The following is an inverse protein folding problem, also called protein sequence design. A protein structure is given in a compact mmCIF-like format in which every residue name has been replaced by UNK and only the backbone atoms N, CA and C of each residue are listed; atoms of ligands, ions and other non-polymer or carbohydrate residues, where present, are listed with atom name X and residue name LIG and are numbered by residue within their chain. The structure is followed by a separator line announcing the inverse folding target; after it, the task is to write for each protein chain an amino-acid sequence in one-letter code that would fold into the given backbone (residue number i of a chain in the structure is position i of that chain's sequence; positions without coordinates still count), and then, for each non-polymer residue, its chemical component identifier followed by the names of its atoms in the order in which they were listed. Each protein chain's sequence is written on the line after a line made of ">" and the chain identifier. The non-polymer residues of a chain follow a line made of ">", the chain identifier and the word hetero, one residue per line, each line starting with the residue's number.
data_IF_936106095054
#
_entry.id   IF_936106095054
#
_cell.length_a   1.000
_cell.length_b   1.000
_cell.length_c   1.000
_cell.angle_alpha   90.00
_cell.angle_beta   90.00
_cell.angle_gamma   90.00
#
_symmetry.space_group_name_H-M   'P 1'
#
loop_
_entity.id
_entity.type
_entity.pdbx_description
1 polymer ?
#
# COMPACT_ATOMS: atom_id res chain seq x y z
N UNK A 1 -19.83 -18.21 11.63
CA UNK A 1 -19.41 -17.03 12.04
C UNK A 1 -20.80 -15.65 12.04
N UNK A 2 -20.38 -14.94 13.01
CA UNK A 2 -21.03 -14.38 13.41
C UNK A 2 -21.29 -12.83 12.21
N UNK A 3 -22.15 -12.29 12.10
CA UNK A 3 -22.87 -11.26 11.51
C UNK A 3 -21.79 -10.34 11.90
N UNK A 4 -21.67 -9.71 12.88
CA UNK A 4 -20.27 -9.02 13.64
C UNK A 4 -19.24 -8.96 13.31
N UNK A 5 -18.87 -10.69 12.91
CA UNK A 5 -17.32 -10.63 12.74
C UNK A 5 -17.03 -9.77 11.04
N UNK A 6 -18.56 -10.74 10.33
CA UNK A 6 -18.05 -10.13 8.85
C UNK A 6 -18.26 -8.97 8.84
N UNK A 7 -18.88 -7.93 9.43
CA UNK A 7 -19.30 -6.54 9.53
C UNK A 7 -18.09 -5.69 9.98
N UNK A 8 -17.46 -6.36 10.74
CA UNK A 8 -15.91 -5.97 11.07
C UNK A 8 -15.15 -6.29 10.27
N UNK A 9 -14.85 -7.12 9.67
CA UNK A 9 -13.68 -7.73 8.01
C UNK A 9 -14.37 -6.56 7.24
N UNK A 10 -15.41 -6.20 7.02
CA UNK A 10 -15.81 -5.35 5.83
C UNK A 10 -15.03 -4.15 5.99
N UNK A 11 -14.82 -3.57 7.82
CA UNK A 11 -15.30 -2.07 7.81
C UNK A 11 -13.32 -2.18 7.86
N UNK A 12 -12.82 -3.26 7.91
CA UNK A 12 -11.22 -3.07 7.97
C UNK A 12 -10.71 -3.12 7.11
N UNK A 13 -11.32 -3.73 5.86
CA UNK A 13 -11.00 -3.66 4.13
C UNK A 13 -11.49 -2.35 3.95
N UNK A 14 -12.78 -1.71 4.56
CA UNK A 14 -12.78 -0.32 3.91
C UNK A 14 -11.67 0.56 4.28
N UNK A 15 -11.64 0.29 5.26
CA UNK A 15 -9.91 1.24 6.50
C UNK A 15 -8.95 1.04 5.23
N UNK A 16 -8.72 -0.44 4.42
CA UNK A 16 -7.35 -0.72 4.04
C UNK A 16 -7.63 -0.13 2.35
N UNK A 17 -8.60 0.06 1.95
CA UNK A 17 -9.11 1.21 0.35
C UNK A 17 -8.88 2.13 0.53
N UNK A 18 -9.12 2.80 1.92
CA UNK A 18 -8.79 4.10 2.13
C UNK A 18 -7.26 4.85 2.01
N UNK A 19 -6.85 3.73 2.97
CA UNK A 19 -5.27 4.00 3.25
C UNK A 19 -4.79 3.67 1.47
N UNK A 20 -4.79 2.71 1.16
CA UNK A 20 -4.08 2.70 -0.26
C UNK A 20 -4.82 3.45 -1.45
N UNK A 21 -6.06 4.42 -1.23
CA UNK A 21 -6.73 5.59 -1.65
C UNK A 21 -5.07 6.68 -1.68
N UNK A 22 -5.03 7.23 -0.48
CA UNK A 22 -3.90 8.00 0.01
C UNK A 22 -3.09 8.21 -0.09
N UNK A 23 -2.38 6.20 -0.55
CA UNK A 23 -0.90 6.29 -0.78
C UNK A 23 -0.78 6.39 -2.30
N UNK A 24 -1.93 6.27 -3.20
CA UNK A 24 -2.09 6.53 -4.39
C UNK A 24 -2.22 7.82 -5.08
N UNK A 25 -3.03 8.33 -3.92
CA UNK A 25 -2.61 10.58 -4.15
C UNK A 25 -1.08 10.82 -3.88
N UNK A 26 -0.63 10.18 -3.23
CA UNK A 26 1.03 10.63 -2.91
C UNK A 26 1.79 10.04 -4.17
N UNK A 27 1.73 8.80 -4.46
CA UNK A 27 2.63 8.11 -5.39
C UNK A 27 2.16 8.87 -6.50
N UNK A 28 1.24 9.25 -7.40
CA UNK A 28 0.88 9.97 -7.90
C UNK A 28 1.47 11.61 -8.45
N UNK A 29 1.36 12.29 -7.12
CA UNK A 29 2.17 13.38 -7.17
C UNK A 29 3.78 13.43 -7.16
N UNK A 30 4.33 12.37 -6.33
CA UNK A 30 5.54 11.74 -6.45
C UNK A 30 5.98 11.48 -8.18
N UNK A 31 5.16 10.82 -8.51
CA UNK A 31 5.70 10.38 -10.08
C UNK A 31 5.71 11.83 -10.88
N UNK A 32 5.24 12.75 -10.85
CA UNK A 32 5.16 14.24 -11.08
C UNK A 32 6.35 14.56 -11.09
N UNK A 33 6.94 14.47 -9.93
CA UNK A 33 8.41 15.00 -9.47
C UNK A 33 9.49 14.93 -10.25
N UNK A 34 9.68 16.13 -11.10
CA UNK A 34 11.26 16.51 -12.13
C UNK A 34 12.71 16.51 -11.45
N UNK A 35 13.13 16.75 -10.38
CA UNK A 35 14.41 16.81 -9.72
C UNK A 35 14.82 18.00 -10.09
N UNK A 36 13.79 19.07 -10.73
CA UNK A 36 14.71 20.02 -11.39
C UNK A 36 15.08 21.26 -10.31
N UNK A 37 14.42 21.29 -9.08
CA UNK A 37 14.75 22.01 -8.12
C UNK A 37 15.10 21.44 -6.88
N UNK A 38 15.92 22.10 -6.26
CA UNK A 38 16.45 21.78 -4.61
C UNK A 38 15.41 21.15 -3.68
N UNK A 39 14.32 21.54 -3.95
CA UNK A 39 12.85 22.07 -3.16
C UNK A 39 12.18 20.43 -3.37
N UNK A 40 12.46 19.66 -4.62
CA UNK A 40 11.90 18.92 -5.30
C UNK A 40 12.34 17.66 -4.21
N UNK A 41 13.92 17.71 -4.04
CA UNK A 41 14.33 16.27 -2.89
C UNK A 41 13.69 16.08 -1.97
N UNK A 42 13.58 17.51 -1.36
CA UNK A 42 12.81 17.44 0.02
C UNK A 42 10.94 17.68 0.35
N UNK A 43 10.31 17.93 -1.21
CA UNK A 43 9.21 17.01 -1.36
C UNK A 43 8.92 15.61 -1.48
N UNK A 44 9.98 15.19 -2.30
CA UNK A 44 10.30 13.42 -2.27
C UNK A 44 10.09 12.91 -0.87
N UNK A 45 11.25 13.43 -0.05
CA UNK A 45 11.54 12.87 1.03
C UNK A 45 9.89 13.01 1.91
N UNK A 46 9.49 14.18 2.07
CA UNK A 46 8.01 13.94 2.75
C UNK A 46 7.30 13.22 1.97
N UNK A 47 7.36 13.13 0.43
CA UNK A 47 6.00 11.80 0.56
C UNK A 47 6.42 10.43 0.64
N UNK A 48 7.70 10.26 0.83
CA UNK A 48 8.03 8.77 1.70
C UNK A 48 8.13 8.56 2.79
N UNK A 49 7.79 9.57 3.34
CA UNK A 49 7.75 9.84 5.33
C UNK A 49 5.91 9.47 5.12
N UNK A 50 5.03 10.66 4.81
CA UNK A 50 3.89 10.06 4.71
C UNK A 50 3.34 8.79 4.30
N UNK A 51 4.10 8.66 3.25
CA UNK A 51 3.29 6.75 2.78
C UNK A 51 4.38 5.84 3.61
N UNK A 52 5.53 5.84 4.35
CA UNK A 52 5.94 4.77 5.52
C UNK A 52 4.65 4.95 6.46
N UNK A 53 4.23 5.71 6.74
CA UNK A 53 3.27 6.06 7.88
C UNK A 53 1.95 5.28 7.36
N UNK A 54 1.29 5.43 6.20
CA UNK A 54 0.31 4.57 5.70
C UNK A 54 0.86 3.09 5.63
N UNK A 55 1.70 2.90 5.17
CA UNK A 55 2.43 1.17 5.19
C UNK A 55 2.03 0.82 6.51
N UNK A 56 2.59 1.74 7.67
CA UNK A 56 2.37 0.84 8.94
C UNK A 56 1.24 1.08 9.01
N UNK A 57 -0.02 1.66 9.17
CA UNK A 57 -1.44 1.44 8.97
C UNK A 57 -1.77 0.27 7.88
N UNK A 58 -1.38 0.05 7.52
CA UNK A 58 -1.41 -0.82 6.47
C UNK A 58 -1.38 -1.68 6.52
N UNK A 59 -0.28 -2.54 7.39
CA UNK A 59 0.41 -3.17 7.76
C UNK A 59 -0.27 -3.84 8.81
N UNK A 60 -0.76 -2.10 10.15
CA UNK A 60 -1.69 -3.44 11.12
C UNK A 60 -3.05 -3.90 10.55
N UNK A 61 -3.37 -3.03 9.41
CA UNK A 61 -4.99 -3.65 8.93
C UNK A 61 -4.90 -4.91 8.48
N UNK A 62 -4.01 -5.40 7.81
CA UNK A 62 -3.67 -6.77 7.36
C UNK A 62 -3.68 -7.91 8.30
N UNK A 63 -2.69 -7.31 9.46
CA UNK A 63 -2.47 -8.35 10.63
C UNK A 63 -4.14 -8.49 11.56
N UNK A 64 -4.60 -7.50 11.64
CA UNK A 64 -5.61 -7.85 11.97
C UNK A 64 -7.35 -8.45 11.29
N UNK A 65 -6.93 -7.93 9.85
CA UNK A 65 -8.16 -8.57 8.70
C UNK A 65 -7.93 -10.24 8.83
N UNK A 66 -6.48 -10.64 9.19
CA UNK A 66 -6.35 -11.91 9.04
C UNK A 66 -6.35 -12.77 10.34
N UNK A 67 -6.85 -12.41 11.56
CA UNK A 67 -6.95 -13.10 12.70
C UNK A 67 -8.58 -13.11 12.53
N UNK A 68 -9.25 -12.56 12.12
CA UNK A 68 -10.69 -12.22 12.08
C UNK A 68 -11.07 -13.19 10.22
N UNK A 69 -10.24 -13.81 9.51
CA UNK A 69 -10.28 -14.57 8.68
C UNK A 69 -10.09 -15.78 9.01
N UNK A 70 -9.06 -15.88 9.67
CA UNK A 70 -9.04 -17.22 10.59
C UNK A 70 -9.94 -17.79 11.47
N UNK A 71 -10.81 -16.81 11.92
CA UNK A 71 -11.61 -17.47 13.27
C UNK A 71 -13.21 -17.26 12.49
N UNK A 72 -12.91 -16.73 11.30
CA UNK A 72 -14.40 -17.18 10.34
C UNK A 72 -14.79 -17.90 9.27
N UNK A 73 -14.09 -19.25 9.36
CA UNK A 73 -14.41 -20.06 8.07
C UNK A 73 -15.62 -20.96 8.29
N UNK A 74 -15.93 -20.78 9.09
CA UNK A 74 -17.35 -21.45 9.65
C UNK A 74 -18.78 -20.76 9.82
N UNK A 75 -19.36 -20.49 8.33
CA UNK A 75 -20.75 -20.46 8.56
C UNK A 75 -21.40 -19.98 7.23
N UNK A 76 -22.39 -20.92 6.82
CA UNK A 76 -22.84 -20.62 5.41
C UNK A 76 -24.50 -19.84 5.48
N UNK A 77 -25.11 -18.99 6.45
CA UNK A 77 -26.15 -18.73 6.06
C UNK A 77 -26.38 -17.47 4.97
N UNK A 78 -27.64 -17.48 4.15
CA UNK A 78 -28.17 -16.31 2.92
C UNK A 78 -27.62 -14.69 3.17
N UNK A 79 -27.76 -14.55 4.49
CA UNK A 79 -27.59 -13.06 5.49
C UNK A 79 -26.14 -13.11 5.27
N UNK A 80 -25.11 -13.75 5.36
CA UNK A 80 -23.43 -13.86 5.31
C UNK A 80 -23.33 -13.62 3.79
N UNK A 81 -23.97 -13.85 2.98
CA UNK A 81 -23.80 -14.40 1.63
C UNK A 81 -23.61 -12.79 0.73
N UNK A 82 -24.82 -11.87 0.81
CA UNK A 82 -24.51 -10.54 0.97
C UNK A 82 -23.19 -9.77 1.40
N UNK A 83 -22.80 -9.81 2.51
CA UNK A 83 -21.97 -9.40 2.98
C UNK A 83 -20.64 -9.42 2.62
N UNK A 84 -20.16 -11.01 2.40
CA UNK A 84 -19.47 -12.12 2.03
C UNK A 84 -19.05 -11.00 -0.01
N UNK A 85 -20.11 -11.24 -0.70
CA UNK A 85 -20.30 -10.22 -1.81
C UNK A 85 -19.68 -8.91 -1.80
N UNK A 86 -20.00 -8.07 -0.74
CA UNK A 86 -19.61 -6.63 -0.27
C UNK A 86 -18.03 -6.96 -0.13
N UNK A 87 -17.77 -7.87 0.60
CA UNK A 87 -16.25 -7.96 0.62
C UNK A 87 -15.31 -8.17 0.00
N UNK A 88 -16.19 -8.86 -0.77
CA UNK A 88 -15.01 -9.53 -2.07
C UNK A 88 -15.08 -8.32 -2.89
N UNK A 89 -16.17 -7.53 -3.06
CA UNK A 89 -15.87 -6.04 -3.99
C UNK A 89 -15.41 -4.99 -3.85
N UNK A 90 -14.96 -5.08 -2.56
CA UNK A 90 -13.88 -3.96 -1.71
C UNK A 90 -12.44 -4.52 -1.89
N UNK A 91 -12.53 -6.16 -1.84
CA UNK A 91 -11.14 -6.56 -2.06
C UNK A 91 -10.52 -6.90 -3.34
N UNK A 92 -11.59 -6.30 -4.26
CA UNK A 92 -11.10 -6.64 -5.58
C UNK A 92 -10.79 -4.87 -5.62
N UNK A 93 -11.20 -3.97 -5.06
CA UNK A 93 -10.79 -2.71 -5.38
C UNK A 93 -9.44 -2.87 -4.62
N UNK A 94 -9.25 -3.15 -3.47
CA UNK A 94 -8.09 -3.43 -2.79
C UNK A 94 -6.56 -3.73 -4.08
N UNK A 95 -7.20 -5.05 -4.33
CA UNK A 95 -6.11 -5.54 -5.47
C UNK A 95 -5.67 -4.14 -6.78
N UNK A 96 -6.81 -3.73 -6.69
CA UNK A 96 -6.76 -3.41 -8.24
C UNK A 96 -5.48 -2.09 -8.01
N UNK A 97 -6.22 -1.54 -6.60
CA UNK A 97 -5.48 -0.27 -6.13
C UNK A 97 -3.64 -0.42 -6.27
N UNK A 98 -3.78 -1.70 -5.00
CA UNK A 98 -2.42 -2.25 -4.98
C UNK A 98 -1.37 -2.17 -6.13
N UNK A 99 -1.57 -2.81 -7.52
CA UNK A 99 -1.30 -2.79 -8.41
C UNK A 99 -1.16 -1.80 -9.33
N UNK A 100 -2.10 -0.48 -9.64
CA UNK A 100 -1.82 0.94 -9.76
C UNK A 100 -0.62 1.63 -8.58
N UNK A 101 -0.69 1.15 -7.62
CA UNK A 101 0.59 1.88 -6.69
C UNK A 101 1.29 1.33 -7.52
N UNK A 102 1.98 0.15 -7.22
CA UNK A 102 3.17 -0.59 -7.83
C UNK A 102 3.79 0.03 -8.76
N UNK A 103 2.59 -0.19 -10.10
CA UNK A 103 3.38 0.68 -11.26
C UNK A 103 3.75 2.00 -11.42
N UNK A 104 3.04 2.58 -10.67
CA UNK A 104 3.64 3.96 -9.84
C UNK A 104 4.69 3.93 -9.55
N UNK A 105 4.85 3.16 -8.22
CA UNK A 105 6.27 3.38 -7.92
C UNK A 105 7.46 2.56 -8.02
N UNK A 106 7.14 2.20 -9.45
CA UNK A 106 8.23 1.50 -10.45
C UNK A 106 8.55 2.89 -11.21
N UNK A 107 7.84 3.75 -11.52
CA UNK A 107 8.25 4.64 -12.44
C UNK A 107 8.69 5.96 -11.52
N UNK A 108 8.14 6.04 -9.98
CA UNK A 108 8.87 7.09 -9.67
C UNK A 108 10.22 6.79 -8.87
N UNK A 109 10.88 5.36 -8.67
CA UNK A 109 11.44 4.73 -8.26
C UNK A 109 12.90 5.06 -9.17
N UNK A 110 12.17 4.63 -10.84
CA UNK A 110 12.98 4.83 -11.91
C UNK A 110 13.51 6.30 -12.09
N UNK A 111 12.54 6.89 -12.22
CA UNK A 111 12.52 8.49 -12.11
C UNK A 111 14.02 8.83 -11.18
N UNK A 112 13.38 8.62 -10.00
CA UNK A 112 14.39 8.81 -8.59
C UNK A 112 16.19 8.62 -8.36
N UNK A 113 15.94 6.86 -9.26
CA UNK A 113 17.35 6.23 -9.24
C UNK A 113 18.32 7.21 -10.70
N UNK A 114 17.60 7.26 -11.93
CA UNK A 114 17.66 8.53 -12.67
C UNK A 114 18.21 9.81 -12.41
N UNK A 115 17.98 10.11 -11.51
CA UNK A 115 18.24 11.48 -10.64
C UNK A 115 19.67 11.06 -10.45
N UNK A 116 19.81 10.69 -9.69
CA UNK A 116 20.35 9.73 -8.63
C UNK A 116 22.38 9.75 -9.31
N UNK A 117 21.80 8.98 -10.27
CA UNK A 117 22.82 8.72 -11.54
C UNK A 117 23.77 9.75 -12.12
N UNK A 118 22.76 10.83 -12.14
CA UNK A 118 22.96 12.00 -12.88
C UNK A 118 23.57 12.95 -12.23
N UNK A 119 23.47 13.09 -10.59
CA UNK A 119 23.67 14.02 -9.62
C UNK A 119 24.60 13.41 -8.43
N UNK A 120 25.36 12.49 -9.01
CA UNK A 120 26.18 11.57 -7.84
C UNK A 120 26.99 12.32 -6.98
N UNK A 121 27.69 13.60 -7.51
CA UNK A 121 28.56 14.62 -6.81
C UNK A 121 27.92 15.18 -5.72
N UNK A 122 26.19 15.44 -6.29
CA UNK A 122 25.67 16.20 -4.94
C UNK A 122 24.90 15.13 -4.27
N UNK A 123 24.85 13.96 -4.65
CA UNK A 123 24.11 13.32 -3.47
C UNK A 123 24.54 12.47 -2.36
N UNK A 124 25.94 12.80 -2.07
CA UNK A 124 27.16 12.37 -0.82
C UNK A 124 25.90 12.70 0.44
N UNK A 125 25.40 14.36 0.03
CA UNK A 125 24.69 14.32 1.43
C UNK A 125 23.40 13.68 1.73
N UNK A 126 22.75 12.85 0.36
CA UNK A 126 21.49 12.32 0.75
C UNK A 126 21.73 10.73 1.33
N UNK A 127 22.69 10.15 1.46
CA UNK A 127 23.01 8.52 1.33
C UNK A 127 22.42 8.43 2.83
N UNK A 128 21.73 8.68 3.22
CA UNK A 128 20.65 8.30 4.50
C UNK A 128 19.37 8.36 3.63
N UNK A 129 18.69 8.93 2.50
CA UNK A 129 17.69 9.45 1.87
C UNK A 129 17.50 8.46 0.92
N UNK A 130 18.91 8.15 0.58
CA UNK A 130 18.52 7.16 -0.69
C UNK A 130 17.91 5.37 0.01
N UNK A 131 18.76 5.09 1.27
CA UNK A 131 18.66 4.44 2.22
C UNK A 131 17.19 3.81 2.62
N UNK A 132 16.34 5.22 3.07
CA UNK A 132 14.91 5.16 3.51
C UNK A 132 14.18 4.79 2.41
N UNK A 133 14.33 5.23 0.97
CA UNK A 133 13.86 4.81 -0.12
C UNK A 133 13.60 3.73 -0.69
N UNK A 134 14.69 2.90 -0.28
CA UNK A 134 15.25 1.73 -0.58
C UNK A 134 14.58 1.27 0.03
N UNK A 135 14.57 1.41 1.62
CA UNK A 135 13.50 0.14 2.25
C UNK A 135 12.18 0.48 2.42
N UNK A 136 11.57 1.92 1.82
CA UNK A 136 10.39 1.66 1.71
C UNK A 136 9.68 0.79 0.79
N UNK A 137 10.50 1.10 -0.42
CA UNK A 137 10.12 0.01 -1.37
C UNK A 137 10.39 -1.83 -1.61
N UNK A 138 11.34 -1.66 -0.62
CA UNK A 138 11.52 -3.13 0.08
C UNK A 138 9.96 -3.45 1.14
N UNK A 139 9.50 -2.42 1.77
CA UNK A 139 8.16 -3.21 2.52
C UNK A 139 6.76 -2.74 1.85
N UNK A 140 6.97 -1.83 0.49
CA UNK A 140 5.83 -1.85 -0.48
C UNK A 140 6.07 -3.39 -1.44
N UNK A 141 6.75 -4.12 -1.78
CA UNK A 141 7.09 -5.42 -2.26
C UNK A 141 6.32 -6.12 -1.18
N UNK A 142 6.68 -5.81 0.26
CA UNK A 142 6.73 -6.96 1.35
C UNK A 142 4.73 -6.56 0.94
N UNK A 143 4.22 -5.67 0.98
CA UNK A 143 2.71 -5.19 1.02
C UNK A 143 2.62 -5.93 0.06
N UNK A 144 2.91 -6.02 -0.82
CA UNK A 144 2.09 -7.08 -2.27
C UNK A 144 2.18 -8.58 -1.90
N UNK A 145 2.95 -9.06 -1.80
CA UNK A 145 3.11 -10.52 -1.01
C UNK A 145 1.72 -10.47 -0.07
N UNK A 146 1.66 -9.77 0.74
CA UNK A 146 0.67 -9.86 1.53
C UNK A 146 -0.62 -9.82 1.09
N UNK A 147 -0.52 -9.01 -0.50
CA UNK A 147 -1.97 -8.99 -0.94
C UNK A 147 -2.12 -10.10 -2.10
N UNK A 148 -0.74 -10.94 -2.53
CA UNK A 148 -1.20 -12.63 -3.06
C UNK A 148 -1.71 -13.48 -2.22
N UNK A 149 -1.27 -13.11 -0.76
CA UNK A 149 -1.77 -13.92 0.30
C UNK A 149 -3.21 -13.69 0.53
N UNK A 150 -3.74 -12.92 -0.02
CA UNK A 150 -5.24 -12.54 0.59
C UNK A 150 -6.10 -13.25 -1.00
N UNK A 151 -5.42 -13.32 -1.98
CA UNK A 151 -5.90 -14.13 -2.98
C UNK A 151 -5.70 -15.37 -2.84
N UNK A 152 -4.73 -16.01 -1.70
CA UNK A 152 -4.59 -17.57 -2.02
C UNK A 152 -5.58 -18.25 -1.34
N UNK A 153 -5.42 -17.35 -0.03
CA UNK A 153 -6.48 -17.67 0.93
C UNK A 153 -8.04 -17.63 0.56
N UNK A 154 -8.50 -16.95 -0.83
CA UNK A 154 -9.87 -17.19 -1.33
C UNK A 154 -10.25 -18.55 -1.73
N UNK A 155 -8.95 -19.29 -2.04
CA UNK A 155 -9.16 -20.61 -3.34
C UNK A 155 -9.52 -21.71 -2.29
#
# INVERSE_FOLDING_TARGET
>A
MSEEILLKIKDMLNRKRECLQKILYIVKQQEKITFNKESDMELFREHIEEKEDLLLALSKLNQENEEFLQAGEAGSDRIYKDIKQQINLVNQDVISLSREIQTLEEKSKDNFETYVRKERDKIKNFRIKNQMTSNYYKNMIGGQLEDSYFMDKRK
#
